data_IF_795059228612
#
_entry.id   IF_795059228612
#
_cell.length_a   1.000
_cell.length_b   1.000
_cell.length_c   1.000
_cell.angle_alpha   90.00
_cell.angle_beta   90.00
_cell.angle_gamma   90.00
#
_symmetry.space_group_name_H-M   'P 1'
#
loop_
_entity.id
_entity.type
_entity.pdbx_description
1 polymer ?
#
# COMPACT_ATOMS: atom_id res chain seq x y z
N UNK A 1 1.54 -50.96 -2.53
CA UNK A 1 1.65 -49.77 -3.29
C UNK A 1 -0.18 -49.84 -3.03
N UNK A 2 -0.09 -49.01 -1.38
CA UNK A 2 -1.89 -48.71 -1.69
C UNK A 2 -1.71 -47.20 -0.81
N UNK A 3 -1.37 -46.29 -2.13
CA UNK A 3 -1.59 -44.77 -1.67
C UNK A 3 -3.54 -45.10 -1.64
N UNK A 4 -4.07 -45.08 -0.41
CA UNK A 4 -5.57 -44.79 -0.07
C UNK A 4 -6.28 -43.98 -0.34
N UNK A 5 -6.93 -44.37 -1.54
CA UNK A 5 -8.49 -43.64 -2.16
C UNK A 5 -8.95 -42.18 -1.12
N UNK A 6 -8.78 -42.36 0.17
CA UNK A 6 -8.88 -41.63 1.26
C UNK A 6 -8.23 -39.90 0.51
N UNK A 7 -7.21 -40.55 0.53
CA UNK A 7 -5.97 -39.20 0.71
C UNK A 7 -5.85 -37.89 -0.61
N UNK A 8 -6.64 -39.20 -1.44
CA UNK A 8 -6.75 -37.94 -3.05
C UNK A 8 -8.13 -37.73 -2.81
N UNK A 9 -9.21 -37.91 -2.21
CA UNK A 9 -10.58 -37.01 -2.09
C UNK A 9 -10.44 -36.63 -0.93
N UNK A 10 -9.25 -36.47 0.18
CA UNK A 10 -9.32 -35.01 1.07
C UNK A 10 -8.42 -33.92 0.77
N UNK A 11 -7.54 -34.47 -0.42
CA UNK A 11 -6.64 -33.48 -0.87
C UNK A 11 -7.50 -32.69 -2.30
N UNK A 12 -8.24 -33.04 -2.80
CA UNK A 12 -9.34 -32.80 -3.65
C UNK A 12 -10.47 -31.74 -3.16
N UNK A 13 -11.15 -31.97 -1.87
CA UNK A 13 -11.56 -31.62 -1.26
C UNK A 13 -11.02 -30.56 -0.24
N UNK A 14 -9.87 -30.02 -0.03
CA UNK A 14 -9.11 -29.32 0.48
C UNK A 14 -8.30 -28.21 -0.66
N UNK A 15 -8.16 -28.52 -1.97
CA UNK A 15 -8.42 -27.58 -3.20
C UNK A 15 -9.50 -26.88 -3.02
N UNK A 16 -10.47 -27.91 -3.47
CA UNK A 16 -12.16 -27.18 -3.79
C UNK A 16 -12.50 -26.11 -2.59
N UNK A 17 -11.75 -26.24 -1.18
CA UNK A 17 -12.06 -25.58 0.00
C UNK A 17 -11.38 -24.24 -0.46
N UNK A 18 -10.26 -24.22 -0.49
CA UNK A 18 -9.37 -23.23 -0.67
C UNK A 18 -9.72 -22.20 -1.88
N UNK A 19 -10.25 -23.07 -3.22
CA UNK A 19 -10.74 -22.18 -4.33
C UNK A 19 -11.39 -21.64 -4.36
N UNK A 20 -13.09 -22.51 -3.40
CA UNK A 20 -14.09 -21.15 -3.50
C UNK A 20 -13.82 -20.81 -2.14
N UNK A 21 -12.90 -20.50 -1.13
CA UNK A 21 -12.74 -19.77 -0.54
C UNK A 21 -11.68 -18.04 -0.93
N UNK A 22 -11.23 -18.41 -1.87
CA UNK A 22 -10.65 -17.89 -2.85
C UNK A 22 -11.39 -17.04 -3.63
N UNK A 23 -12.16 -17.64 -4.65
CA UNK A 23 -13.31 -16.61 -5.57
C UNK A 23 -14.16 -16.03 -4.20
N UNK A 24 -15.00 -16.72 -3.75
CA UNK A 24 -15.58 -15.68 -2.45
C UNK A 24 -15.37 -14.87 -1.74
N UNK A 25 -13.52 -14.83 -1.57
CA UNK A 25 -12.66 -13.41 -1.05
C UNK A 25 -12.82 -12.27 -2.65
N UNK A 26 -12.62 -12.94 -4.28
CA UNK A 26 -12.48 -12.38 -4.90
C UNK A 26 -13.92 -11.31 -5.19
N UNK A 27 -15.20 -11.96 -5.06
CA UNK A 27 -16.31 -11.54 -5.39
C UNK A 27 -16.28 -10.68 -4.22
N UNK A 28 -16.17 -10.78 -2.76
CA UNK A 28 -16.22 -9.63 -1.63
C UNK A 28 -15.05 -8.60 -1.95
N UNK A 29 -14.24 -8.57 -2.41
CA UNK A 29 -12.94 -7.40 -3.10
C UNK A 29 -13.85 -6.67 -4.05
N UNK A 30 -14.25 -7.22 -5.26
CA UNK A 30 -14.66 -6.72 -6.83
C UNK A 30 -15.89 -5.97 -6.36
N UNK A 31 -17.03 -6.87 -5.57
CA UNK A 31 -18.05 -6.03 -5.00
C UNK A 31 -17.98 -5.14 -4.01
N UNK A 32 -17.31 -4.78 -3.37
CA UNK A 32 -16.93 -3.82 -2.23
C UNK A 32 -16.39 -2.63 -3.50
N UNK A 33 -15.92 -2.70 -4.47
CA UNK A 33 -15.30 -1.85 -5.17
C UNK A 33 -16.59 -1.14 -6.39
N UNK A 34 -16.73 -2.06 -7.08
CA UNK A 34 -17.62 -1.47 -8.43
C UNK A 34 -19.04 -1.39 -7.91
N UNK A 35 -19.49 -1.56 -6.70
CA UNK A 35 -20.72 -1.20 -5.89
C UNK A 35 -20.59 0.71 -5.52
N UNK A 36 -19.48 1.08 -5.47
CA UNK A 36 -18.95 2.50 -4.79
C UNK A 36 -19.33 3.27 -5.72
N UNK A 37 -19.85 4.27 -5.83
CA UNK A 37 -19.34 5.57 -6.46
C UNK A 37 -19.12 6.68 -5.93
N UNK A 38 -17.63 7.39 -5.64
CA UNK A 38 -17.43 8.60 -4.95
C UNK A 38 -17.82 9.91 -5.56
N UNK A 39 -18.77 9.92 -6.61
CA UNK A 39 -19.65 11.56 -6.82
C UNK A 39 -20.65 11.49 -6.07
N UNK A 40 -21.68 10.01 -6.06
CA UNK A 40 -22.78 10.42 -5.51
C UNK A 40 -23.28 9.70 -4.22
N UNK A 41 -22.31 8.74 -4.23
CA UNK A 41 -22.52 8.01 -2.81
C UNK A 41 -20.99 8.09 -1.51
N UNK A 42 -20.62 9.11 -1.26
CA UNK A 42 -20.18 9.33 -0.18
C UNK A 42 -21.10 8.80 1.12
N UNK A 43 -20.05 8.00 2.02
CA UNK A 43 -20.27 7.39 3.12
C UNK A 43 -20.06 8.60 4.23
N UNK A 44 -21.07 8.74 5.41
CA UNK A 44 -20.78 9.45 6.50
C UNK A 44 -19.86 8.34 7.57
N UNK A 45 -18.55 9.21 7.92
CA UNK A 45 -17.36 8.54 8.50
C UNK A 45 -16.99 9.47 9.63
N UNK A 46 -16.08 8.45 10.51
CA UNK A 46 -15.37 9.30 11.64
C UNK A 46 -14.19 10.17 11.53
N UNK A 47 -13.71 11.24 12.24
CA UNK A 47 -12.99 12.13 11.96
C UNK A 47 -11.59 11.83 12.53
N UNK A 48 -11.09 10.39 12.93
CA UNK A 48 -10.16 9.92 13.54
C UNK A 48 -8.94 10.44 12.36
N UNK A 49 -7.85 10.55 12.92
CA UNK A 49 -6.38 10.82 12.09
C UNK A 49 -6.15 9.72 11.04
N UNK A 50 -5.65 9.40 10.77
CA UNK A 50 -5.35 8.55 9.34
C UNK A 50 -3.86 7.98 10.19
N UNK A 51 -4.28 6.19 10.06
CA UNK A 51 -3.35 5.36 10.36
C UNK A 51 -2.05 5.58 9.60
N UNK A 52 -0.85 4.83 9.70
CA UNK A 52 0.34 4.57 8.27
C UNK A 52 -0.18 3.91 7.48
N UNK A 53 -1.10 2.96 7.36
CA UNK A 53 -1.59 2.13 6.76
C UNK A 53 -2.75 3.24 5.74
N UNK A 54 -3.87 3.35 6.83
CA UNK A 54 -4.28 4.37 5.39
C UNK A 54 -3.77 5.23 4.90
N UNK A 55 -2.81 5.89 5.33
CA UNK A 55 -2.15 6.99 4.32
C UNK A 55 -1.08 6.14 3.41
N UNK A 56 -1.00 5.00 3.62
CA UNK A 56 -0.35 4.24 2.72
C UNK A 56 -1.29 3.94 1.78
N UNK A 57 -2.62 3.60 2.23
CA UNK A 57 -3.86 3.43 0.78
C UNK A 57 -3.74 4.82 0.22
N UNK A 58 -4.21 5.85 1.16
CA UNK A 58 -4.21 7.49 -0.21
C UNK A 58 -3.40 7.21 -1.14
N UNK A 59 -2.03 7.44 -0.85
CA UNK A 59 -1.18 7.00 -1.52
C UNK A 59 -1.13 6.32 -2.48
N UNK A 60 -1.89 5.03 -2.12
CA UNK A 60 -1.84 4.19 -4.06
C UNK A 60 -2.90 4.40 -5.03
N UNK A 61 -4.10 4.76 -3.83
CA UNK A 61 -5.94 5.22 -4.62
C UNK A 61 -5.18 6.27 -5.77
N UNK A 62 -4.04 7.25 -5.58
CA UNK A 62 -3.71 8.36 -6.13
C UNK A 62 -3.99 7.94 -7.62
N UNK A 63 -4.34 8.48 -8.73
CA UNK A 63 -4.62 8.18 -10.17
C UNK A 63 -4.90 6.95 -10.66
N UNK A 64 -5.60 6.51 -10.02
CA UNK A 64 -6.67 5.55 -10.06
C UNK A 64 -7.94 5.78 -10.99
N UNK A 65 -8.97 5.37 -11.35
CA UNK A 65 -9.49 5.81 -12.09
C UNK A 65 -11.06 5.48 -10.87
N UNK A 66 -11.99 6.15 -11.40
CA UNK A 66 -12.67 6.15 -9.79
C UNK A 66 -14.55 5.63 -10.18
N UNK A 67 -13.96 5.08 -11.38
CA UNK A 67 -15.19 4.28 -11.90
C UNK A 67 -15.02 2.56 -11.73
N UNK A 68 -13.45 2.75 -12.45
CA UNK A 68 -12.86 1.18 -12.50
C UNK A 68 -11.33 0.94 -12.23
N UNK A 69 -11.70 1.36 -10.41
CA UNK A 69 -9.72 1.50 -9.68
C UNK A 69 -9.45 0.22 -10.31
N UNK A 70 -8.25 0.32 -10.01
CA UNK A 70 -7.70 -1.27 -10.47
C UNK A 70 -7.20 -1.06 -8.59
N UNK A 71 -7.63 -2.22 -7.94
CA UNK A 71 -7.09 -1.95 -6.15
C UNK A 71 -6.77 -3.51 -5.91
N UNK A 72 -5.27 -3.58 -5.69
CA UNK A 72 -4.79 -5.08 -5.13
C UNK A 72 -5.48 -5.73 -3.83
N UNK A 73 -5.86 -6.76 -3.99
CA UNK A 73 -7.04 -7.43 -3.40
C UNK A 73 -5.79 -7.80 -1.73
N UNK A 74 -4.46 -7.94 -1.85
CA UNK A 74 -4.06 -7.49 -0.25
C UNK A 74 -4.19 -6.26 0.77
N UNK A 75 -4.64 -5.31 -0.09
CA UNK A 75 -5.74 -4.15 0.60
C UNK A 75 -6.08 -4.68 1.47
N UNK A 76 -7.27 -5.63 1.07
CA UNK A 76 -8.86 -6.13 1.75
C UNK A 76 -8.72 -6.90 2.70
N UNK A 77 -7.86 -7.94 1.93
CA UNK A 77 -7.30 -9.06 3.21
C UNK A 77 -6.22 -8.89 3.79
N UNK A 78 -5.00 -8.57 3.77
CA UNK A 78 -3.80 -8.43 4.66
C UNK A 78 -4.35 -7.28 5.62
N UNK A 79 -4.89 -5.78 5.19
CA UNK A 79 -4.94 -4.61 5.35
C UNK A 79 -6.29 -4.41 5.62
N UNK A 80 -7.37 -5.36 5.78
CA UNK A 80 -8.58 -5.15 6.10
C UNK A 80 -9.12 -3.90 5.70
N UNK A 81 -8.74 -2.97 4.62
CA UNK A 81 -9.24 -1.97 4.31
C UNK A 81 -11.03 -2.18 3.34
N UNK A 82 -11.56 -1.49 4.37
CA UNK A 82 -12.87 -1.03 3.81
C UNK A 82 -12.77 0.34 2.52
N UNK A 83 -12.61 -0.62 1.23
CA UNK A 83 -12.87 0.68 0.29
C UNK A 83 -14.03 1.88 0.31
N UNK A 84 -14.94 1.76 0.44
CA UNK A 84 -16.32 2.56 0.17
C UNK A 84 -16.35 3.73 1.18
N UNK A 85 -16.09 2.77 2.75
CA UNK A 85 -15.84 3.75 4.09
C UNK A 85 -14.29 4.73 3.56
N UNK A 86 -13.09 4.31 3.55
CA UNK A 86 -11.96 4.57 3.14
C UNK A 86 -12.06 5.60 2.89
N UNK A 87 -12.16 5.61 1.21
CA UNK A 87 -12.65 6.98 -0.05
C UNK A 87 -13.32 7.44 0.82
N UNK A 88 -14.50 7.02 1.57
CA UNK A 88 -15.52 8.43 1.83
C UNK A 88 -14.79 9.12 3.10
N UNK A 89 -14.08 8.81 3.53
CA UNK A 89 -13.03 9.53 4.60
C UNK A 89 -12.04 10.19 4.28
N UNK A 90 -11.52 9.99 3.39
CA UNK A 90 -10.81 10.59 2.42
C UNK A 90 -11.30 11.88 1.68
N UNK A 91 -12.85 11.90 1.15
CA UNK A 91 -13.72 12.82 0.76
C UNK A 91 -13.66 13.56 2.45
N UNK A 92 -14.23 13.26 3.04
CA UNK A 92 -15.36 14.06 4.30
C UNK A 92 -13.29 14.81 4.98
N UNK A 93 -12.81 14.11 4.61
CA UNK A 93 -11.77 15.12 5.49
C UNK A 93 -10.53 15.80 5.12
N UNK A 94 -11.46 15.69 3.59
CA UNK A 94 -10.29 16.64 2.44
C UNK A 94 -9.08 16.41 1.86
N UNK A 95 -8.82 15.38 2.25
CA UNK A 95 -7.25 14.93 1.48
C UNK A 95 -7.16 14.43 0.51
N UNK A 96 -8.69 14.08 -0.32
CA UNK A 96 -9.15 13.83 -1.92
C UNK A 96 -10.30 14.15 -2.44
N UNK A 97 -9.93 15.03 -3.80
CA UNK A 97 -10.89 14.88 -4.74
C UNK A 97 -10.71 13.82 -5.57
N UNK A 98 -12.05 14.47 -6.70
CA UNK A 98 -11.77 14.10 -8.33
C UNK A 98 -10.59 15.21 -8.99
N UNK A 99 -10.30 14.53 -9.85
CA UNK A 99 -9.38 15.40 -10.40
C UNK A 99 -10.32 16.13 -11.49
N UNK A 100 -9.09 17.64 -11.94
CA UNK A 100 -9.73 18.01 -12.80
C UNK A 100 -9.26 17.71 -14.76
N UNK A 101 -9.94 18.31 -15.63
CA UNK A 101 -9.16 18.29 -16.86
C UNK A 101 -7.23 18.69 -17.08
N UNK A 102 -7.13 19.20 -16.25
CA UNK A 102 -6.43 19.79 -16.46
C UNK A 102 -4.84 18.64 -15.44
N UNK A 103 -5.33 18.06 -14.39
CA UNK A 103 -4.85 16.85 -13.56
C UNK A 103 -4.81 16.00 -14.69
N UNK A 104 -5.88 15.32 -15.31
CA UNK A 104 -5.91 14.71 -16.20
C UNK A 104 -4.92 13.95 -17.48
N UNK A 105 -4.55 15.59 -17.81
CA UNK A 105 -3.62 15.83 -19.05
C UNK A 105 -2.42 14.89 -18.70
N UNK A 106 -1.85 14.72 -17.67
CA UNK A 106 -1.10 13.81 -17.05
C UNK A 106 -1.13 12.36 -17.70
N UNK A 107 -2.02 11.70 -18.18
CA UNK A 107 -2.38 10.65 -18.29
C UNK A 107 -2.46 10.28 -19.88
N UNK A 108 -2.84 11.27 -20.44
CA UNK A 108 -2.90 11.45 -21.81
C UNK A 108 -0.80 10.48 -22.40
N UNK A 109 -1.20 10.56 -23.25
CA UNK A 109 -0.15 9.96 -24.55
C UNK A 109 0.47 11.40 -25.20
N UNK A 110 1.56 11.37 -25.62
CA UNK A 110 1.89 12.54 -26.27
C UNK A 110 1.40 12.61 -27.08
N UNK A 111 0.66 11.26 -27.98
CA UNK A 111 -0.10 11.69 -29.13
C UNK A 111 -1.47 12.41 -29.22
N UNK A 112 -2.45 11.95 -28.04
CA UNK A 112 -3.69 12.38 -27.87
C UNK A 112 -3.59 13.94 -27.39
N UNK A 113 -2.16 14.37 -26.45
CA UNK A 113 -1.84 15.72 -26.09
C UNK A 113 -2.17 16.50 -27.70
N UNK A 114 -0.70 16.07 -28.23
CA UNK A 114 -1.14 16.48 -30.16
C UNK A 114 -2.01 16.58 -30.66
N UNK A 115 -3.28 15.65 -30.38
CA UNK A 115 -4.13 15.84 -31.43
C UNK A 115 -5.40 16.97 -30.70
N UNK A 116 -5.37 17.14 -29.14
CA UNK A 116 -5.93 18.17 -28.36
C UNK A 116 -5.67 19.79 -28.86
N UNK A 117 -4.10 19.88 -29.00
CA UNK A 117 -3.48 20.72 -29.47
C UNK A 117 -3.88 21.08 -30.83
N UNK A 118 -3.74 20.54 -31.88
CA UNK A 118 -4.02 20.18 -33.42
C UNK A 118 -5.42 21.04 -33.30
N UNK A 119 -6.67 20.46 -32.92
CA UNK A 119 -7.82 20.23 -32.81
C UNK A 119 -7.82 21.94 -32.51
N UNK A 120 -7.57 22.34 -31.63
CA UNK A 120 -7.55 24.06 -31.16
C UNK A 120 -6.48 24.57 -32.08
N UNK A 121 -6.11 24.38 -32.86
CA UNK A 121 -4.84 25.18 -33.91
C UNK A 121 -3.62 25.72 -33.52
N UNK A 122 -2.96 25.11 -32.27
CA UNK A 122 -2.51 25.48 -31.44
C UNK A 122 -1.00 24.75 -32.17
N UNK A 123 0.28 25.05 -31.92
CA UNK A 123 1.88 24.01 -32.06
C UNK A 123 1.52 22.72 -31.14
N UNK A 124 1.31 21.86 -31.71
CA UNK A 124 1.51 20.86 -31.57
C UNK A 124 3.14 19.98 -31.19
N UNK A 125 4.20 20.89 -31.51
CA UNK A 125 5.18 20.00 -31.00
C UNK A 125 6.04 20.42 -29.89
N UNK A 126 6.93 19.06 -29.44
CA UNK A 126 7.37 19.69 -28.22
C UNK A 126 7.62 18.39 -26.99
N UNK A 127 7.96 18.28 -25.86
CA UNK A 127 7.92 17.31 -25.19
C UNK A 127 6.97 17.45 -24.13
N UNK A 128 6.35 16.11 -23.71
CA UNK A 128 5.22 15.85 -22.99
C UNK A 128 4.93 17.14 -22.11
N UNK A 129 5.52 17.30 -21.16
CA UNK A 129 5.10 18.85 -19.91
C UNK A 129 4.94 20.17 -20.48
N UNK A 130 5.98 20.21 -22.09
CA UNK A 130 5.61 21.35 -23.14
C UNK A 130 4.51 21.63 -24.01
N UNK A 131 4.16 20.04 -24.06
CA UNK A 131 2.62 20.13 -24.73
C UNK A 131 1.64 20.35 -23.47
N UNK A 132 1.80 19.68 -22.37
CA UNK A 132 0.96 19.70 -20.81
C UNK A 132 0.71 21.43 -20.73
N UNK A 133 2.11 22.32 -20.35
CA UNK A 133 2.00 23.52 -19.72
C UNK A 133 0.95 24.34 -21.10
N UNK A 134 1.24 24.10 -22.60
CA UNK A 134 0.92 24.65 -23.49
C UNK A 134 -0.99 25.14 -23.29
N UNK A 135 -1.56 23.56 -23.25
CA UNK A 135 -2.75 22.76 -23.09
C UNK A 135 -3.38 23.98 -21.97
N UNK A 136 -2.45 23.87 -21.28
CA UNK A 136 -2.74 24.61 -19.72
C UNK A 136 -3.28 26.23 -20.14
N UNK A 137 -2.33 26.73 -20.77
CA UNK A 137 -2.32 28.39 -21.13
C UNK A 137 -3.08 28.71 -21.89
N UNK A 138 -3.29 27.81 -23.15
CA UNK A 138 -3.98 28.05 -24.55
C UNK A 138 -5.46 27.85 -24.52
N UNK A 139 -5.86 26.39 -23.54
CA UNK A 139 -7.24 26.09 -24.03
C UNK A 139 -8.05 26.15 -22.40
N UNK A 140 -9.35 26.50 -22.57
CA UNK A 140 -10.16 26.97 -21.21
C UNK A 140 -10.66 25.20 -21.17
N UNK A 141 -10.91 25.03 -19.56
CA UNK A 141 -11.10 24.08 -19.01
C UNK A 141 -12.57 23.58 -19.89
N UNK A 142 -13.21 24.32 -20.26
CA UNK A 142 -14.63 23.82 -21.04
C UNK A 142 -14.53 23.48 -22.80
N UNK A 143 -13.31 23.71 -23.16
CA UNK A 143 -12.97 22.97 -24.34
C UNK A 143 -11.95 21.81 -23.87
N UNK A 144 -11.67 21.87 -23.12
CA UNK A 144 -11.07 20.45 -22.84
C UNK A 144 -11.89 19.47 -22.55
N UNK A 145 -13.24 19.70 -22.24
CA UNK A 145 -14.21 18.72 -21.65
C UNK A 145 -14.60 17.44 -22.87
N UNK A 146 -14.47 18.45 -23.94
CA UNK A 146 -14.84 18.00 -25.31
C UNK A 146 -13.95 16.15 -25.45
N UNK A 147 -12.83 16.69 -24.89
CA UNK A 147 -11.43 15.93 -25.50
C UNK A 147 -11.67 14.50 -24.18
N UNK A 148 -12.31 14.60 -23.13
CA UNK A 148 -12.65 13.45 -22.13
C UNK A 148 -13.80 12.94 -22.05
N UNK A 149 -13.61 11.51 -22.05
CA UNK A 149 -14.89 11.09 -21.84
C UNK A 149 -15.51 11.19 -20.11
N UNK A 150 -16.67 11.43 -19.95
CA UNK A 150 -17.33 10.92 -18.59
C UNK A 150 -16.54 10.42 -17.68
N UNK A 151 -16.60 9.22 -18.01
CA UNK A 151 -15.66 8.06 -17.70
C UNK A 151 -14.27 8.15 -16.96
N UNK A 152 -13.34 9.17 -17.64
CA UNK A 152 -12.19 9.35 -17.46
C UNK A 152 -12.23 10.46 -16.10
N UNK A 153 -12.03 10.02 -15.30
CA UNK A 153 -12.03 10.70 -13.69
C UNK A 153 -11.31 9.99 -12.95
N UNK A 154 -10.21 10.47 -12.15
CA UNK A 154 -9.50 10.08 -11.30
C UNK A 154 -9.13 11.03 -10.30
N UNK A 155 -9.04 9.78 -9.11
CA UNK A 155 -8.31 10.15 -7.66
C UNK A 155 -7.04 11.15 -7.72
N UNK A 156 -7.43 12.03 -7.23
CA UNK A 156 -6.35 13.43 -6.65
C UNK A 156 -6.39 14.35 -5.55
N UNK A 157 -4.92 14.39 -5.15
CA UNK A 157 -4.69 14.82 -3.87
C UNK A 157 -5.35 16.10 -3.76
N UNK A 158 -6.51 16.90 -2.48
CA UNK A 158 -6.20 18.11 -2.03
C UNK A 158 -4.98 18.35 -1.79
N UNK A 159 -4.78 20.13 -1.59
CA UNK A 159 -3.56 20.38 -0.78
C UNK A 159 -3.44 20.23 0.77
N UNK A 160 -4.41 20.01 1.55
CA UNK A 160 -4.25 18.93 2.39
C UNK A 160 -3.95 17.67 2.60
N UNK A 161 -4.25 16.82 1.66
CA UNK A 161 -4.14 15.60 1.35
C UNK A 161 -2.41 15.70 1.07
N UNK A 162 -2.13 16.33 -0.28
CA UNK A 162 -0.43 16.99 0.22
C UNK A 162 0.56 16.50 1.05
N UNK A 163 0.05 17.46 1.86
CA UNK A 163 0.44 18.03 2.92
C UNK A 163 0.81 16.97 4.02
N UNK A 164 -0.58 16.11 3.76
CA UNK A 164 -0.50 14.88 4.88
C UNK A 164 0.67 13.67 4.73
N UNK A 165 0.64 13.67 3.22
CA UNK A 165 1.46 12.71 2.65
C UNK A 165 3.00 12.97 2.63
N UNK A 166 3.53 14.09 2.81
CA UNK A 166 4.52 14.71 2.93
C UNK A 166 5.78 13.91 3.57
N UNK A 167 5.34 13.47 4.47
CA UNK A 167 6.01 13.12 5.95
C UNK A 167 5.63 11.15 6.14
N UNK A 168 5.17 11.07 4.97
CA UNK A 168 4.84 9.27 4.99
C UNK A 168 5.93 8.60 4.51
N UNK A 169 6.44 7.96 5.98
CA UNK A 169 7.83 7.19 5.96
C UNK A 169 7.61 5.94 4.66
N UNK A 170 8.63 5.56 4.36
CA UNK A 170 8.67 4.26 3.84
C UNK A 170 8.64 3.29 5.01
N UNK A 171 8.16 2.13 4.62
CA UNK A 171 7.69 1.00 5.42
C UNK A 171 7.86 -0.32 4.59
N UNK A 172 8.00 -1.84 5.36
CA UNK A 172 8.03 -2.57 5.20
C UNK A 172 6.37 -2.91 5.07
N UNK A 173 5.36 -3.19 6.04
CA UNK A 173 4.52 -3.17 6.36
C UNK A 173 3.14 -2.43 6.01
N UNK A 174 3.63 -1.27 5.74
CA UNK A 174 2.42 -0.14 5.73
C UNK A 174 2.28 0.19 7.17
N UNK A 175 2.23 -0.27 8.18
CA UNK A 175 2.53 -0.06 9.44
C UNK A 175 3.99 -0.02 10.24
N UNK A 176 3.49 1.88 10.57
CA UNK A 176 4.60 2.07 10.96
C UNK A 176 5.24 1.85 11.79
N UNK A 177 3.89 2.18 12.68
CA UNK A 177 4.00 2.39 14.09
C UNK A 177 4.19 0.86 14.79
N UNK A 178 3.79 -0.16 14.17
CA UNK A 178 4.28 -1.15 14.69
C UNK A 178 5.81 -1.81 14.26
N UNK A 179 6.81 -0.88 13.15
CA UNK A 179 7.65 -1.23 13.37
C UNK A 179 8.26 -0.71 14.00
N UNK A 180 7.96 0.77 14.17
CA UNK A 180 8.46 1.39 15.44
C UNK A 180 8.97 1.05 16.71
N UNK A 181 7.97 0.16 17.34
CA UNK A 181 8.05 -0.44 18.41
C UNK A 181 8.51 -1.40 18.74
N UNK A 182 8.29 -2.68 17.46
CA UNK A 182 9.46 -3.57 17.15
C UNK A 182 10.74 -3.40 17.19
N UNK A 183 10.98 -2.12 16.59
CA UNK A 183 12.39 -1.39 16.44
C UNK A 183 13.02 -1.80 17.80
N UNK A 184 11.79 -0.68 18.75
CA UNK A 184 12.84 -0.10 20.39
C UNK A 184 12.72 -1.05 21.11
N UNK A 185 11.67 -2.33 20.93
CA UNK A 185 11.80 -3.30 21.81
C UNK A 185 13.21 -4.55 21.49
N UNK A 186 13.67 -4.60 19.92
CA UNK A 186 14.76 -4.84 19.46
C UNK A 186 16.22 -4.48 19.74
N UNK A 187 16.12 -2.99 19.75
CA UNK A 187 17.69 -2.20 20.19
C UNK A 187 17.64 -2.44 21.69
N UNK A 188 17.20 -2.84 22.24
CA UNK A 188 16.65 -3.32 24.07
C UNK A 188 16.47 -4.78 24.47
N UNK A 189 17.32 -5.80 23.31
CA UNK A 189 17.14 -6.55 23.49
C UNK A 189 15.89 -7.83 23.93
N UNK A 190 14.62 -6.85 23.83
CA UNK A 190 13.60 -7.99 23.98
C UNK A 190 13.14 -8.51 22.95
N UNK A 191 13.40 -9.57 22.21
CA UNK A 191 13.05 -10.09 20.78
C UNK A 191 11.42 -10.80 21.08
N UNK A 192 11.54 -11.24 22.12
CA UNK A 192 10.28 -11.93 22.39
C UNK A 192 8.71 -11.16 22.33
N UNK A 193 9.08 -10.10 23.12
CA UNK A 193 8.23 -8.78 23.43
C UNK A 193 8.07 -8.10 22.01
N UNK A 194 9.27 -8.27 20.82
CA UNK A 194 8.96 -7.57 19.59
C UNK A 194 8.11 -8.57 18.98
N UNK A 195 8.65 -10.20 18.90
CA UNK A 195 8.08 -11.31 18.35
C UNK A 195 6.41 -11.13 18.61
N UNK A 196 6.09 -11.18 19.63
CA UNK A 196 4.53 -11.01 20.07
C UNK A 196 3.65 -9.80 19.32
N UNK A 197 4.51 -8.90 19.38
CA UNK A 197 3.59 -7.84 18.60
C UNK A 197 3.30 -8.16 16.95
N UNK A 198 4.67 -8.59 16.82
CA UNK A 198 4.26 -9.55 15.45
C UNK A 198 2.87 -10.57 15.11
N UNK A 199 3.22 -11.36 16.57
CA UNK A 199 2.20 -12.21 16.33
C UNK A 199 0.95 -12.00 16.28
N UNK A 200 0.51 -11.18 17.41
CA UNK A 200 -0.53 -9.91 17.53
C UNK A 200 -0.95 -9.29 16.22
N UNK A 201 -0.02 -8.88 15.53
CA UNK A 201 -0.06 -8.02 14.04
C UNK A 201 -1.10 -8.40 13.20
N UNK A 202 -0.16 -10.47 12.85
CA UNK A 202 -0.57 -11.61 11.88
C UNK A 202 -1.96 -12.08 12.49
N UNK A 203 -1.88 -12.45 13.68
CA UNK A 203 -3.35 -13.36 13.91
C UNK A 203 -4.55 -11.99 13.66
N UNK A 204 -4.45 -10.90 13.06
CA UNK A 204 -5.44 -9.82 13.23
C UNK A 204 -5.91 -9.93 11.80
N UNK A 205 -4.98 -10.24 10.93
CA UNK A 205 -5.43 -10.23 9.68
C UNK A 205 -6.27 -11.42 9.01
N UNK A 206 -7.52 -10.84 8.30
CA UNK A 206 -7.85 -11.68 7.64
C UNK A 206 -7.26 -12.88 6.58
N UNK A 207 -6.34 -13.13 6.01
CA UNK A 207 -5.39 -13.85 5.58
C UNK A 207 -3.99 -13.55 6.21
N UNK A 208 -3.05 -14.82 6.78
CA UNK A 208 -2.59 -15.02 7.82
C UNK A 208 -1.08 -15.40 6.78
N UNK A 209 -0.22 -14.80 7.28
CA UNK A 209 1.12 -15.44 6.62
C UNK A 209 1.72 -17.12 6.84
N UNK A 210 1.96 -17.34 5.84
CA UNK A 210 2.39 -19.02 6.59
C UNK A 210 1.43 -20.29 6.18
N UNK A 211 2.03 -21.50 6.25
CA UNK A 211 1.17 -22.39 6.24
C UNK A 211 1.05 -22.98 7.21
N UNK A 212 -0.01 -23.49 7.85
CA UNK A 212 -0.30 -24.52 9.22
C UNK A 212 0.45 -23.32 10.41
N UNK A 213 0.53 -22.31 10.48
CA UNK A 213 1.22 -21.10 11.61
C UNK A 213 0.01 -21.05 12.39
N UNK A 214 -0.47 -21.13 13.70
CA UNK A 214 -1.19 -20.56 14.51
C UNK A 214 -0.46 -19.17 14.99
N UNK A 215 -0.61 -18.30 14.73
CA UNK A 215 -0.22 -16.55 15.27
C UNK A 215 -0.87 -16.17 16.34
N UNK A 216 -1.78 -16.79 16.85
CA UNK A 216 -2.47 -16.39 18.50
C UNK A 216 -1.51 -17.08 19.16
N UNK A 217 -0.75 -18.53 18.71
CA UNK A 217 -0.18 -19.22 20.07
C UNK A 217 1.31 -19.19 19.10
N UNK A 218 1.51 -18.66 18.50
CA UNK A 218 2.95 -18.74 17.82
C UNK A 218 3.94 -17.97 18.68
N UNK A 219 4.79 -18.58 18.95
CA UNK A 219 6.51 -17.87 19.76
C UNK A 219 7.82 -18.38 19.03
N UNK A 220 8.61 -17.31 18.97
CA UNK A 220 9.76 -17.25 18.45
C UNK A 220 10.44 -18.23 19.72
N UNK A 221 11.07 -19.40 18.74
CA UNK A 221 12.55 -19.82 19.37
C UNK A 221 13.51 -19.40 20.02
N UNK A 222 13.73 -20.06 21.27
CA UNK A 222 15.34 -19.87 21.99
C UNK A 222 16.37 -20.21 21.05
N UNK A 223 16.53 -20.79 19.73
CA UNK A 223 17.32 -20.84 18.67
C UNK A 223 17.36 -19.63 18.31
N UNK A 224 16.16 -18.62 17.90
CA UNK A 224 16.39 -18.28 16.77
C UNK A 224 16.62 -16.51 17.73
N UNK A 225 16.26 -17.00 18.83
CA UNK A 225 16.62 -15.51 20.21
C UNK A 225 18.16 -15.30 19.96
N UNK A 226 18.63 -16.44 19.89
CA UNK A 226 20.24 -16.76 20.13
C UNK A 226 20.96 -16.14 18.91
N UNK A 227 20.04 -16.28 17.96
CA UNK A 227 20.80 -16.24 16.35
C UNK A 227 20.87 -14.60 16.54
N UNK A 228 19.73 -13.99 16.98
CA UNK A 228 19.47 -12.50 17.16
C UNK A 228 20.50 -11.97 17.70
N UNK A 229 21.03 -12.03 19.08
CA UNK A 229 21.72 -11.83 19.99
C UNK A 229 23.24 -11.72 19.36
N UNK A 230 23.50 -13.00 18.99
CA UNK A 230 24.73 -13.08 17.87
C UNK A 230 25.08 -12.27 16.56
N UNK A 231 23.41 -11.87 15.99
CA UNK A 231 23.65 -10.82 15.03
C UNK A 231 23.84 -9.36 15.56
N UNK A 232 23.52 -9.08 16.86
CA UNK A 232 23.70 -7.85 17.05
C UNK A 232 25.25 -7.70 18.15
N UNK A 233 26.06 -8.66 18.54
CA UNK A 233 27.24 -8.97 18.47
C UNK A 233 28.05 -8.50 17.45
N UNK A 234 27.89 -9.12 16.17
CA UNK A 234 28.64 -9.19 15.44
C UNK A 234 29.26 -7.43 14.71
N UNK A 235 30.77 -7.50 14.92
CA UNK A 235 31.23 -6.54 14.66
C UNK A 235 31.45 -6.46 12.86
N UNK A 236 30.45 -5.48 12.23
CA UNK A 236 30.46 -5.30 11.00
C UNK A 236 31.55 -4.54 9.94
N UNK A 237 32.35 -3.86 11.21
CA UNK A 237 33.75 -2.66 10.82
C UNK A 237 32.88 -1.78 10.33
N UNK A 238 31.55 -1.05 10.85
CA UNK A 238 31.03 0.21 10.52
C UNK A 238 31.59 1.36 11.41
N UNK A 239 32.66 2.32 11.16
CA UNK A 239 32.43 3.22 11.67
C UNK A 239 31.65 4.16 12.65
N UNK A 240 30.35 3.84 12.18
CA UNK A 240 29.45 4.65 13.06
C UNK A 240 28.26 3.28 13.52
N UNK A 241 28.43 3.60 14.92
CA UNK A 241 27.85 3.06 15.51
C UNK A 241 26.17 2.70 15.48
N UNK A 242 25.63 3.99 15.37
CA UNK A 242 24.16 4.16 15.15
C UNK A 242 24.08 3.76 13.92
N UNK A 243 24.80 3.51 12.71
CA UNK A 243 24.55 3.02 11.37
C UNK A 243 24.47 1.43 11.70
N UNK A 244 25.42 0.88 11.94
CA UNK A 244 25.66 -0.49 12.47
C UNK A 244 24.37 -0.51 13.38
N UNK A 245 23.75 -0.27 14.39
CA UNK A 245 22.43 -0.92 15.13
C UNK A 245 21.02 -0.75 14.33
N UNK A 246 21.21 0.62 13.37
CA UNK A 246 20.40 1.07 12.56
C UNK A 246 19.50 -0.53 11.65
N UNK A 247 21.12 -1.12 10.93
CA UNK A 247 21.48 -2.09 10.30
C UNK A 247 21.09 -3.80 10.67
N UNK A 248 21.42 -3.58 11.84
CA UNK A 248 21.11 -5.12 12.44
C UNK A 248 20.15 -5.25 12.85
N UNK A 249 19.09 -3.76 13.49
CA UNK A 249 17.94 -4.03 14.25
C UNK A 249 17.05 -3.70 13.12
N UNK A 250 17.40 -3.40 11.66
CA UNK A 250 16.30 -3.40 10.38
C UNK A 250 16.09 -5.24 9.65
N UNK A 251 17.30 -5.78 10.28
CA UNK A 251 17.56 -6.99 9.37
C UNK A 251 17.19 -7.89 10.28
N UNK A 252 16.78 -7.61 11.52
CA UNK A 252 16.36 -8.85 13.02
C UNK A 252 14.29 -8.38 12.48
N UNK A 253 14.17 -7.32 12.40
CA UNK A 253 12.73 -7.03 12.16
C UNK A 253 12.26 -7.85 10.75
N UNK A 254 12.88 -7.53 10.01
CA UNK A 254 12.65 -8.02 8.55
C UNK A 254 12.64 -9.70 8.40
N UNK A 255 13.78 -10.37 9.23
CA UNK A 255 13.61 -11.76 9.46
C UNK A 255 12.07 -12.36 10.03
N UNK A 256 12.23 -11.59 11.38
CA UNK A 256 10.90 -11.61 12.23
C UNK A 256 9.79 -11.36 11.07
N UNK A 257 9.35 -10.63 10.52
CA UNK A 257 8.64 -10.74 9.43
C UNK A 257 8.83 -11.31 7.94
N UNK A 258 9.87 -12.44 7.83
CA UNK A 258 10.04 -13.22 6.96
C UNK A 258 10.38 -12.27 5.89
N UNK A 259 10.82 -11.24 5.95
CA UNK A 259 10.89 -10.23 4.65
C UNK A 259 11.78 -9.98 4.17
N UNK A 260 13.08 -10.12 4.38
CA UNK A 260 14.57 -9.95 4.32
C UNK A 260 15.07 -9.07 3.29
N UNK A 261 14.66 -9.65 2.11
CA UNK A 261 15.08 -8.20 1.00
C UNK A 261 14.24 -7.06 1.34
N UNK A 262 13.53 -6.81 1.80
CA UNK A 262 13.19 -5.16 2.61
C UNK A 262 14.14 -4.52 3.46
N UNK A 263 14.87 -5.19 4.07
CA UNK A 263 15.97 -4.70 5.09
C UNK A 263 15.94 -3.44 4.34
N UNK A 264 16.44 -2.93 3.96
CA UNK A 264 16.69 -1.47 2.77
C UNK A 264 16.07 -0.71 3.12
N UNK A 265 14.78 -1.13 2.92
CA UNK A 265 13.32 0.38 3.23
C UNK A 265 13.51 0.04 4.91
N UNK A 266 14.11 -0.20 5.69
CA UNK A 266 13.88 -0.03 7.30
C UNK A 266 15.12 1.38 7.02
N UNK A 267 16.75 0.46 6.94
CA UNK A 267 18.21 1.12 6.94
C UNK A 267 17.75 2.38 6.52
N UNK A 268 17.20 2.99 5.10
CA UNK A 268 17.26 4.04 4.75
C UNK A 268 16.48 4.88 5.38
N UNK A 269 15.35 4.35 6.35
CA UNK A 269 14.00 5.47 6.59
C UNK A 269 14.63 6.11 8.08
N UNK A 270 15.65 4.63 8.33
CA UNK A 270 16.21 4.82 10.12
C UNK A 270 17.32 5.87 9.52
N UNK A 271 17.66 5.75 8.97
CA UNK A 271 19.45 6.90 8.29
C UNK A 271 19.12 8.13 8.10
N UNK A 272 17.66 8.12 7.57
CA UNK A 272 17.59 9.65 7.45
C UNK A 272 17.82 10.11 5.59
N UNK A 273 17.99 8.85 4.95
CA UNK A 273 17.52 9.49 3.79
C UNK A 273 16.23 9.44 3.41
N UNK A 274 16.45 10.85 2.64
CA UNK A 274 15.04 11.14 1.68
C UNK A 274 14.59 10.36 0.31
N UNK A 275 13.41 9.99 0.58
CA UNK A 275 13.01 9.70 -0.69
C UNK A 275 13.08 10.12 -1.99
#
# INVERSE_FOLDING_TARGET
>A
MNVSYNDTTNLYELEKQAREKSDALYDIHTNSINKFNPQNNILETDTKPLTSIEKSFLKYIIGENIYEPYIATYWTYEYNINYSYLISKFFNMDYLKISNYIEDLTKLTVSELKEILKSNNIKSTGKKAELIERIEKEISCKDLSNFFNSSNKYYALTDKGKELLKDVRKSVTKNTDLEDQCLELIYIDKYEEAYDLICKYESSKNIQRGININWENHKITPMKIESYKAIKELDINLKDTLLDNIIKSSYILCDMLGNNSKTSILVKRLAGEKN
#
